data_IF_231330938202
#
_entry.id   IF_231330938202
#
_cell.length_a   1.000
_cell.length_b   1.000
_cell.length_c   1.000
_cell.angle_alpha   90.00
_cell.angle_beta   90.00
_cell.angle_gamma   90.00
#
_symmetry.space_group_name_H-M   'P 1'
#
loop_
_entity.id
_entity.type
_entity.pdbx_description
1 polymer ?
#
# COMPACT_ATOMS: atom_id res chain seq x y z
N UNK A 1 -26.20 -40.16 57.10
CA UNK A 1 -25.14 -39.15 56.54
C UNK A 1 -25.03 -39.33 54.90
N UNK A 2 -25.12 -38.30 54.65
CA UNK A 2 -25.37 -38.04 52.80
C UNK A 2 -23.91 -37.57 52.37
N UNK A 3 -23.47 -38.15 51.19
CA UNK A 3 -22.02 -38.06 50.48
C UNK A 3 -22.41 -36.93 49.48
N UNK A 4 -22.80 -35.41 49.20
CA UNK A 4 -22.67 -34.72 48.08
C UNK A 4 -21.49 -34.88 47.47
N UNK A 5 -21.61 -35.13 46.15
CA UNK A 5 -20.79 -35.29 45.05
C UNK A 5 -20.49 -34.34 44.70
N UNK A 6 -19.53 -33.31 44.38
CA UNK A 6 -18.89 -31.77 43.45
C UNK A 6 -18.80 -32.65 42.17
N UNK A 7 -19.54 -32.23 41.41
CA UNK A 7 -18.49 -32.30 39.84
C UNK A 7 -18.50 -30.99 39.31
N UNK A 8 -17.45 -31.07 39.51
CA UNK A 8 -16.35 -29.86 38.74
C UNK A 8 -16.61 -29.69 37.21
N UNK A 9 -17.07 -28.92 36.70
CA UNK A 9 -16.80 -28.53 35.12
C UNK A 9 -15.83 -27.86 35.49
N UNK A 10 -14.79 -28.41 34.31
CA UNK A 10 -13.68 -28.11 33.71
C UNK A 10 -13.85 -27.18 32.17
N UNK A 11 -14.07 -25.53 32.03
CA UNK A 11 -14.26 -24.59 31.26
C UNK A 11 -13.21 -24.96 30.79
N UNK A 12 -12.68 -25.43 29.60
CA UNK A 12 -12.07 -25.89 28.60
C UNK A 12 -12.15 -24.48 27.94
N UNK A 13 -11.16 -23.04 27.62
CA UNK A 13 -11.02 -21.91 27.20
C UNK A 13 -10.04 -22.45 25.64
N UNK A 14 -10.31 -22.27 24.68
CA UNK A 14 -10.24 -22.71 23.14
C UNK A 14 -9.41 -21.71 23.29
N UNK A 15 -7.88 -21.55 23.03
CA UNK A 15 -7.31 -20.97 22.29
C UNK A 15 -7.18 -20.48 21.27
N UNK A 16 -7.81 -19.85 20.14
CA UNK A 16 -7.66 -18.97 18.76
C UNK A 16 -6.71 -18.81 18.10
N UNK A 17 -5.71 -19.59 18.00
CA UNK A 17 -4.22 -19.01 17.58
C UNK A 17 -4.89 -18.26 16.36
N UNK A 18 -4.62 -17.31 16.10
CA UNK A 18 -4.96 -16.57 14.72
C UNK A 18 -3.32 -16.76 14.08
N UNK A 19 -3.39 -17.45 13.59
CA UNK A 19 -2.90 -17.79 12.39
C UNK A 19 -2.18 -16.89 11.39
N UNK A 20 -1.29 -15.71 11.50
CA UNK A 20 -1.55 -14.73 10.15
C UNK A 20 -1.04 -15.54 8.80
N UNK A 21 -1.67 -14.81 7.99
CA UNK A 21 -1.68 -14.95 6.96
C UNK A 21 -0.47 -15.33 5.96
N UNK A 22 -0.20 -16.29 5.59
CA UNK A 22 1.09 -17.15 5.25
C UNK A 22 1.27 -16.35 3.73
N UNK A 23 2.70 -16.01 3.42
CA UNK A 23 3.04 -15.55 2.56
C UNK A 23 3.34 -16.58 1.37
N UNK A 24 2.82 -16.61 0.20
CA UNK A 24 3.29 -17.74 -1.08
C UNK A 24 3.64 -16.41 -2.28
N UNK A 25 4.40 -17.25 -2.45
CA UNK A 25 5.36 -16.72 -4.16
C UNK A 25 4.55 -17.08 -4.75
N UNK A 26 4.18 -16.23 -6.16
CA UNK A 26 3.48 -16.19 -7.18
C UNK A 26 4.28 -15.81 -8.48
N UNK A 27 3.98 -16.42 -9.56
CA UNK A 27 4.67 -15.67 -10.63
C UNK A 27 3.10 -15.41 -11.57
N UNK A 28 3.44 -13.56 -12.23
CA UNK A 28 2.72 -13.31 -12.95
C UNK A 28 2.90 -12.90 -14.19
N UNK A 29 2.69 -13.64 -15.12
CA UNK A 29 2.62 -13.15 -16.89
C UNK A 29 2.51 -12.18 -17.17
N UNK A 30 3.59 -11.34 -17.99
CA UNK A 30 3.76 -10.05 -18.06
C UNK A 30 4.86 -9.97 -19.50
N UNK A 31 3.78 -10.27 -20.34
CA UNK A 31 4.85 -10.02 -21.93
C UNK A 31 5.44 -10.76 -21.75
N UNK A 32 6.48 -10.80 -22.33
CA UNK A 32 8.24 -11.59 -21.96
C UNK A 32 8.74 -11.52 -20.80
N UNK A 33 8.14 -10.79 -19.18
CA UNK A 33 8.70 -10.76 -18.21
C UNK A 33 7.60 -11.80 -17.52
N UNK A 34 8.54 -12.37 -16.44
CA UNK A 34 7.77 -13.19 -15.49
C UNK A 34 7.96 -12.40 -13.96
N UNK A 35 6.78 -11.56 -13.93
CA UNK A 35 6.41 -10.91 -12.61
C UNK A 35 6.61 -11.38 -11.13
N UNK A 36 7.49 -11.46 -10.52
CA UNK A 36 7.52 -11.92 -9.16
C UNK A 36 6.57 -11.62 -8.37
N UNK A 37 5.32 -12.28 -7.02
CA UNK A 37 4.88 -11.75 -6.23
C UNK A 37 4.50 -12.49 -5.20
N UNK A 38 4.30 -11.69 -4.17
CA UNK A 38 4.30 -12.02 -2.76
C UNK A 38 2.29 -11.71 -2.91
N UNK A 39 2.25 -13.17 -2.23
CA UNK A 39 0.60 -13.42 -1.86
C UNK A 39 0.08 -13.77 -0.74
N UNK A 40 -0.77 -12.81 -0.41
CA UNK A 40 -1.10 -13.13 1.15
C UNK A 40 -2.51 -13.30 0.89
N UNK A 41 -3.61 -14.52 2.00
CA UNK A 41 -4.66 -14.71 1.67
C UNK A 41 -5.59 -14.93 2.88
N UNK A 42 -6.56 -14.20 3.34
CA UNK A 42 -7.29 -14.37 4.85
C UNK A 42 -7.83 -15.69 4.57
N UNK A 43 -8.01 -16.24 5.64
CA UNK A 43 -8.76 -17.51 6.52
C UNK A 43 -9.92 -17.88 5.87
N UNK A 44 -10.40 -19.03 5.09
CA UNK A 44 -11.51 -19.41 4.61
C UNK A 44 -11.46 -19.29 2.86
N UNK A 45 -13.02 -19.84 2.49
CA UNK A 45 -12.92 -20.44 0.31
C UNK A 45 -12.84 -18.96 0.30
N UNK A 46 -13.60 -17.83 0.19
CA UNK A 46 -13.72 -16.82 -0.63
C UNK A 46 -15.32 -16.66 -1.07
N UNK A 47 -15.34 -16.20 -2.39
CA UNK A 47 -14.08 -15.80 -3.10
C UNK A 47 -13.87 -14.05 -2.19
N UNK A 48 -13.04 -13.60 -2.28
CA UNK A 48 -12.65 -12.25 -1.45
C UNK A 48 -12.28 -11.35 -1.82
N UNK A 49 -12.82 -9.70 -1.36
CA UNK A 49 -12.23 -8.55 -2.48
C UNK A 49 -10.49 -8.84 -1.98
N UNK A 50 -9.72 -7.77 -2.99
CA UNK A 50 -7.93 -7.81 -3.45
C UNK A 50 -7.61 -6.75 -3.66
N UNK A 51 -6.41 -6.53 -2.70
CA UNK A 51 -5.45 -5.47 -3.12
C UNK A 51 -3.94 -5.80 -3.97
N UNK A 52 -4.41 -5.25 -5.18
CA UNK A 52 -2.60 -5.01 -5.55
C UNK A 52 -2.03 -3.87 -4.73
N UNK A 53 -0.76 -4.39 -3.85
CA UNK A 53 -0.24 -3.23 -2.94
C UNK A 53 1.38 -2.81 -3.88
N UNK A 54 1.51 -1.93 -3.92
CA UNK A 54 3.00 -0.98 -4.43
C UNK A 54 3.62 -0.79 -3.73
N UNK A 55 4.68 -1.86 -3.58
CA UNK A 55 5.84 -1.51 -2.61
C UNK A 55 6.71 -0.16 -3.20
N UNK A 56 7.64 0.53 -1.90
CA UNK A 56 8.00 1.72 -2.20
C UNK A 56 9.07 1.70 -3.06
N UNK A 57 10.13 2.87 -3.13
CA UNK A 57 11.69 3.00 -3.85
C UNK A 57 12.29 1.95 -3.34
N UNK A 58 12.40 1.12 -2.06
CA UNK A 58 13.57 0.19 -1.74
C UNK A 58 12.77 -1.03 -2.06
N UNK A 59 12.15 -1.40 -2.84
CA UNK A 59 11.87 -2.79 -3.61
C UNK A 59 11.06 -3.71 -2.15
N UNK A 60 10.92 -5.16 -2.46
CA UNK A 60 9.96 -5.89 -1.81
C UNK A 60 11.15 -6.14 -0.57
N UNK A 61 12.60 -6.90 -1.47
CA UNK A 61 13.56 -7.36 -0.92
C UNK A 61 14.70 -6.06 -0.03
N UNK A 62 14.27 -4.88 -0.42
CA UNK A 62 14.85 -3.91 0.58
C UNK A 62 15.16 -4.29 1.92
N UNK A 63 16.40 -3.99 2.64
CA UNK A 63 16.35 -4.26 3.97
C UNK A 63 15.68 -4.82 4.36
N UNK A 64 16.39 -6.01 4.75
CA UNK A 64 15.14 -7.20 5.65
C UNK A 64 14.53 -6.66 6.94
N UNK A 65 15.00 -6.07 7.69
CA UNK A 65 14.32 -5.33 8.57
C UNK A 65 13.43 -4.21 8.31
N UNK A 66 13.08 -3.66 7.56
CA UNK A 66 12.36 -2.47 7.18
C UNK A 66 11.59 -2.80 6.07
N UNK A 67 11.50 -2.70 5.43
CA UNK A 67 10.03 -3.30 3.98
C UNK A 67 9.63 -4.48 4.22
N UNK A 68 10.27 -5.68 5.00
CA UNK A 68 9.26 -6.93 4.74
C UNK A 68 8.81 -6.75 6.10
N UNK A 69 8.95 -6.18 7.44
CA UNK A 69 8.11 -5.74 8.36
C UNK A 69 6.71 -4.84 8.14
N UNK A 70 7.04 -3.66 7.49
CA UNK A 70 5.72 -2.92 7.03
C UNK A 70 5.30 -3.71 6.06
N UNK A 71 5.33 -4.38 5.31
CA UNK A 71 4.34 -4.78 4.30
C UNK A 71 3.68 -6.18 4.72
N UNK A 72 4.36 -7.20 5.96
CA UNK A 72 3.54 -8.38 6.01
C UNK A 72 2.64 -7.61 7.90
N UNK A 73 3.16 -6.66 8.31
CA UNK A 73 1.64 -5.90 8.97
C UNK A 73 0.61 -5.39 8.17
N UNK A 74 1.12 -4.83 7.05
CA UNK A 74 -0.10 -4.25 6.18
C UNK A 74 -1.20 -5.68 5.65
N UNK A 75 0.00 -6.59 5.20
CA UNK A 75 -0.60 -7.73 4.66
C UNK A 75 -1.51 -8.40 5.71
N UNK A 76 -1.36 -8.26 6.82
CA UNK A 76 -1.52 -9.10 8.52
C UNK A 76 -2.38 -8.33 8.79
N UNK A 77 -2.95 -7.02 9.02
CA UNK A 77 -4.15 -5.93 8.84
C UNK A 77 -5.46 -6.21 7.85
N UNK A 78 -4.94 -6.26 6.50
CA UNK A 78 -6.00 -6.63 5.43
C UNK A 78 -6.31 -8.18 5.30
N UNK A 79 -5.89 -8.79 5.41
CA UNK A 79 -5.85 -10.18 5.61
C UNK A 79 -6.97 -10.25 6.44
N UNK A 80 -6.92 -10.10 7.56
CA UNK A 80 -7.81 -9.99 8.78
C UNK A 80 -8.96 -9.51 8.42
N UNK A 81 -8.99 -8.53 7.76
CA UNK A 81 -10.18 -7.14 7.11
C UNK A 81 -11.16 -8.31 5.87
N UNK A 82 -10.34 -9.47 5.48
CA UNK A 82 -10.89 -10.34 4.70
C UNK A 82 -10.60 -10.03 3.06
N UNK A 83 -9.45 -9.53 3.19
CA UNK A 83 -8.83 -8.85 1.25
C UNK A 83 -7.96 -9.90 1.26
N UNK A 84 -7.30 -10.51 0.03
CA UNK A 84 -6.74 -10.88 -0.67
C UNK A 84 -5.10 -9.71 -0.75
N UNK A 85 -4.31 -9.65 -0.68
CA UNK A 85 -3.27 -8.93 -0.62
C UNK A 85 -2.34 -9.26 -1.20
N UNK A 86 -1.60 -8.68 -2.92
CA UNK A 86 -0.26 -8.91 -3.73
C UNK A 86 0.54 -7.88 -3.92
N UNK A 87 1.76 -8.27 -4.02
CA UNK A 87 2.97 -7.58 -4.04
C UNK A 87 3.99 -7.53 -5.05
N UNK A 88 3.36 -7.37 -6.28
CA UNK A 88 4.25 -7.56 -7.32
C UNK A 88 5.70 -6.89 -7.09
N UNK A 89 6.58 -7.97 -7.30
CA UNK A 89 8.03 -7.08 -7.11
C UNK A 89 8.37 -6.79 -8.84
N UNK A 90 7.95 -4.90 -8.44
CA UNK A 90 8.54 -4.59 -9.80
C UNK A 90 10.28 -4.17 -9.88
N UNK A 91 10.66 -4.40 -9.02
CA UNK A 91 12.57 -4.27 -8.99
C UNK A 91 13.16 -5.79 -9.28
N UNK A 92 13.05 -7.03 -8.41
CA UNK A 92 13.94 -7.95 -8.42
C UNK A 92 13.23 -9.04 -9.53
N UNK A 93 12.22 -8.66 -10.24
CA UNK A 93 11.67 -9.19 -11.02
C UNK A 93 12.42 -8.76 -12.52
N UNK A 94 12.82 -7.76 -12.99
CA UNK A 94 13.50 -6.79 -13.63
C UNK A 94 15.79 -6.92 -13.14
N UNK A 95 15.58 -7.62 -12.05
CA UNK A 95 16.90 -7.76 -11.96
C UNK A 95 17.84 -6.34 -11.30
N UNK A 96 16.90 -5.10 -10.77
CA UNK A 96 17.34 -3.98 -10.14
C UNK A 96 17.02 -3.90 -9.00
N UNK A 97 17.74 -3.83 -7.88
CA UNK A 97 17.66 -3.30 -6.58
C UNK A 97 16.56 -2.20 -6.43
N UNK A 98 17.60 -1.23 -5.20
CA UNK A 98 16.49 -0.13 -4.68
C UNK A 98 16.72 0.80 -5.43
N UNK A 99 15.81 1.51 -5.64
CA UNK A 99 15.74 2.63 -7.01
C UNK A 99 15.66 4.25 -6.06
N UNK A 100 15.88 4.40 -4.71
CA UNK A 100 15.62 5.74 -3.87
C UNK A 100 16.58 6.73 -4.17
N UNK A 101 17.58 6.33 -4.57
CA UNK A 101 18.54 7.41 -4.62
C UNK A 101 18.88 7.60 -6.12
N UNK A 102 18.32 7.07 -7.10
CA UNK A 102 18.44 7.24 -8.44
C UNK A 102 17.68 8.57 -9.13
N UNK A 103 18.58 9.47 -9.67
CA UNK A 103 18.15 10.77 -9.95
C UNK A 103 17.17 9.82 -11.99
N UNK A 104 17.18 9.48 -12.31
CA UNK A 104 16.59 8.60 -13.50
C UNK A 104 16.08 6.99 -13.14
N UNK A 105 15.05 6.33 -12.22
CA UNK A 105 14.54 5.21 -12.28
C UNK A 105 14.49 4.21 -13.29
N UNK A 106 15.28 2.98 -13.04
CA UNK A 106 15.21 2.11 -14.57
C UNK A 106 13.58 1.52 -14.21
N UNK A 107 12.77 1.44 -13.23
CA UNK A 107 11.61 1.41 -13.17
C UNK A 107 10.77 2.30 -12.88
N UNK A 108 10.16 2.85 -13.83
CA UNK A 108 9.23 4.22 -13.43
C UNK A 108 7.90 3.56 -13.31
N UNK A 109 7.91 4.36 -12.24
CA UNK A 109 6.20 5.17 -11.81
C UNK A 109 5.14 5.02 -12.57
N UNK A 110 5.30 5.61 -13.85
CA UNK A 110 4.42 6.16 -14.31
C UNK A 110 4.25 5.29 -15.88
N UNK A 111 5.09 4.32 -15.83
CA UNK A 111 5.07 3.18 -17.15
C UNK A 111 5.16 1.84 -16.14
N UNK A 112 6.51 1.63 -16.34
CA UNK A 112 6.33 -0.46 -16.01
C UNK A 112 5.77 -0.30 -14.84
N UNK A 113 5.68 0.30 -13.29
CA UNK A 113 4.62 -0.25 -12.57
C UNK A 113 3.26 0.10 -12.91
N UNK A 114 2.94 0.97 -13.70
CA UNK A 114 1.40 0.40 -13.88
C UNK A 114 1.01 -0.51 -15.02
N UNK A 115 2.06 -0.84 -15.65
CA UNK A 115 2.07 -2.65 -15.65
C UNK A 115 1.88 -3.21 -15.32
N UNK A 116 2.94 -3.32 -14.45
CA UNK A 116 3.02 -4.70 -13.36
C UNK A 116 1.69 -4.50 -12.23
N UNK A 117 1.12 -2.79 -12.20
CA UNK A 117 -0.35 -3.55 -11.65
C UNK A 117 -1.52 -3.83 -11.91
N UNK A 118 -1.72 -3.48 -13.15
CA UNK A 118 -2.30 -4.11 -14.04
C UNK A 118 -2.21 -5.43 -14.40
N UNK A 119 -1.47 -6.16 -15.08
CA UNK A 119 -0.72 -7.75 -15.01
C UNK A 119 -1.39 -8.54 -13.41
N UNK A 120 -1.10 -7.65 -12.38
CA UNK A 120 -1.53 -8.23 -11.11
C UNK A 120 -2.60 -7.92 -10.99
N UNK A 121 -3.56 -6.94 -11.43
CA UNK A 121 -5.11 -6.80 -11.37
C UNK A 121 -5.66 -8.21 -12.15
N UNK A 122 -4.85 -8.34 -13.51
CA UNK A 122 -5.37 -9.14 -13.83
C UNK A 122 -5.37 -10.99 -13.73
N UNK A 123 -4.26 -11.20 -13.39
CA UNK A 123 -4.23 -12.13 -12.46
C UNK A 123 -4.78 -12.62 -11.29
N UNK A 124 -5.32 -11.52 -10.69
CA UNK A 124 -5.95 -11.75 -9.78
C UNK A 124 -7.50 -12.26 -10.10
N UNK A 125 -8.03 -11.89 -11.15
CA UNK A 125 -9.31 -12.08 -11.67
C UNK A 125 -9.21 -13.09 -12.33
N UNK A 126 -8.39 -13.98 -12.82
CA UNK A 126 -8.01 -15.60 -13.04
C UNK A 126 -8.50 -16.64 -11.80
N UNK A 127 -8.39 -15.64 -10.36
CA UNK A 127 -8.25 -16.76 -9.67
C UNK A 127 -9.81 -16.87 -8.93
N UNK A 128 -9.72 -18.31 -8.68
CA UNK A 128 -11.73 -18.79 -7.73
C UNK A 128 -11.48 -18.21 -6.64
N UNK A 129 -10.52 -17.89 -5.86
CA UNK A 129 -10.52 -17.41 -4.46
C UNK A 129 -10.68 -15.75 -4.84
N UNK A 130 -10.60 -14.92 -5.73
CA UNK A 130 -10.97 -13.29 -5.64
C UNK A 130 -12.04 -12.97 -6.20
N UNK A 131 -12.48 -12.16 -5.90
CA UNK A 131 -13.97 -11.29 -6.23
C UNK A 131 -13.46 -10.21 -7.41
N UNK A 132 -13.71 -10.40 -9.28
CA UNK A 132 -13.21 -10.50 -10.05
C UNK A 132 -13.85 -8.87 -9.87
N UNK A 133 -14.87 -8.33 -9.46
CA UNK A 133 -15.18 -6.50 -9.80
C UNK A 133 -13.90 -5.98 -8.40
N UNK A 134 -14.01 -6.69 -7.16
CA UNK A 134 -13.25 -6.32 -6.10
C UNK A 134 -11.84 -5.64 -5.89
N UNK A 135 -11.10 -5.80 -6.77
CA UNK A 135 -9.75 -5.10 -6.93
C UNK A 135 -9.32 -3.63 -6.94
N UNK A 136 -8.80 -3.47 -5.61
CA UNK A 136 -8.47 -1.74 -5.22
C UNK A 136 -6.53 -2.15 -5.36
N UNK A 137 -6.16 -0.52 -5.44
CA UNK A 137 -5.07 -0.29 -5.16
C UNK A 137 -4.45 0.03 -3.65
N UNK A 138 -3.26 -0.48 -3.25
CA UNK A 138 -2.36 0.66 -2.48
C UNK A 138 -0.85 0.70 -2.96
N UNK A 139 -0.80 2.03 -2.19
CA UNK A 139 1.04 2.19 -2.38
C UNK A 139 1.58 2.98 -1.49
N UNK A 140 2.83 2.88 -1.89
CA UNK A 140 3.49 3.59 -0.20
C UNK A 140 4.60 4.53 -1.06
N UNK A 141 4.92 5.62 -1.31
CA UNK A 141 5.50 6.53 -1.41
C UNK A 141 5.75 6.26 -3.26
N UNK A 142 6.96 5.76 -4.03
CA UNK A 142 6.72 6.22 -5.01
C UNK A 142 6.08 4.59 -5.61
N UNK A 143 5.62 3.89 -4.74
CA UNK A 143 4.29 2.94 -4.96
C UNK A 143 3.22 3.48 -5.11
N UNK A 144 2.99 4.55 -4.21
CA UNK A 144 2.05 5.43 -4.25
C UNK A 144 1.98 6.58 -5.25
N UNK A 145 2.98 6.76 -5.81
CA UNK A 145 3.12 7.15 -7.18
C UNK A 145 2.73 6.49 -8.60
N UNK A 146 2.63 5.28 -8.20
CA UNK A 146 2.78 4.55 -9.34
C UNK A 146 0.93 4.06 -9.01
N UNK A 147 0.30 3.75 -8.06
CA UNK A 147 -0.87 3.87 -7.88
C UNK A 147 -1.84 5.18 -8.91
N UNK A 148 -1.32 6.27 -8.25
CA UNK A 148 -1.77 7.40 -8.90
C UNK A 148 -2.03 7.63 -10.41
N UNK A 149 -0.76 7.04 -10.97
CA UNK A 149 -0.55 7.11 -12.64
C UNK A 149 -1.07 5.94 -12.93
N UNK A 150 -1.78 4.69 -12.27
CA UNK A 150 -2.55 3.68 -12.89
C UNK A 150 -4.04 4.28 -12.65
N UNK A 151 -4.39 4.71 -12.08
CA UNK A 151 -5.94 5.41 -11.81
C UNK A 151 -5.91 6.76 -13.07
N UNK A 152 -4.96 7.23 -13.36
CA UNK A 152 -5.66 8.23 -14.69
C UNK A 152 -6.42 7.63 -15.75
N UNK A 153 -7.47 8.49 -16.37
CA UNK A 153 -8.14 8.13 -17.63
C UNK A 153 -7.50 7.50 -18.25
N UNK A 154 -6.30 8.41 -18.47
CA UNK A 154 -5.70 7.51 -20.10
C UNK A 154 -4.63 6.22 -19.68
N UNK A 155 -4.69 6.08 -18.21
CA UNK A 155 -4.45 4.74 -18.13
C UNK A 155 -5.64 3.74 -17.88
N UNK A 156 -6.46 3.73 -18.87
CA UNK A 156 -7.74 2.65 -18.43
C UNK A 156 -6.85 2.02 -19.14
N UNK A 157 -7.16 0.71 -18.81
CA UNK A 157 -7.16 -0.93 -19.28
C UNK A 157 -8.06 -0.79 -20.40
N UNK A 158 -7.41 -1.89 -21.17
CA UNK A 158 -8.04 -2.15 -22.54
C UNK A 158 -8.31 -3.23 -22.55
N UNK A 159 -8.28 -4.18 -21.48
CA UNK A 159 -8.34 -5.62 -21.15
C UNK A 159 -10.06 -5.33 -21.27
N UNK A 160 -10.83 -6.58 -21.19
CA UNK A 160 -12.41 -6.67 -20.82
C UNK A 160 -12.52 -6.95 -19.58
N UNK A 161 -11.59 -7.35 -18.10
CA UNK A 161 -11.59 -7.43 -17.47
C UNK A 161 -12.17 -5.68 -16.16
N UNK A 162 -13.01 -5.87 -15.41
CA UNK A 162 -13.49 -4.97 -14.05
C UNK A 162 -11.90 -4.20 -13.83
N UNK A 163 -12.16 -2.88 -13.70
CA UNK A 163 -11.09 -2.07 -13.84
C UNK A 163 -10.58 -1.97 -12.04
N UNK A 164 -10.17 -1.44 -11.47
CA UNK A 164 -9.72 -1.29 -10.12
C UNK A 164 -11.02 -0.42 -9.10
N UNK A 165 -11.30 -1.28 -8.69
CA UNK A 165 -12.28 -0.84 -7.56
C UNK A 165 -12.17 0.97 -6.84
N UNK A 166 -11.05 0.92 -6.14
CA UNK A 166 -10.86 2.03 -5.71
C UNK A 166 -8.67 1.80 -5.56
N UNK A 167 -8.60 3.13 -4.78
CA UNK A 167 -7.14 3.44 -4.94
C UNK A 167 -6.57 4.35 -3.17
N UNK A 168 -5.45 3.29 -2.86
CA UNK A 168 -5.15 4.71 -1.77
C UNK A 168 -3.65 4.55 -1.78
N UNK A 169 -2.88 5.50 -1.37
CA UNK A 169 -1.78 6.70 -2.10
C UNK A 169 -0.88 6.86 -0.74
N UNK A 170 -0.23 6.22 0.11
CA UNK A 170 0.39 6.85 1.03
C UNK A 170 2.07 7.80 0.71
N UNK A 171 1.44 8.99 1.22
CA UNK A 171 2.79 9.83 1.24
C UNK A 171 3.59 9.83 -0.28
N UNK A 172 2.33 9.97 -1.09
CA UNK A 172 3.24 10.38 -2.84
C UNK A 172 3.82 11.14 -3.00
N UNK A 173 4.85 11.26 -3.71
CA UNK A 173 4.87 12.63 -4.76
C UNK A 173 4.11 13.13 -5.54
N UNK A 174 3.76 14.17 -5.75
CA UNK A 174 2.42 14.62 -6.43
C UNK A 174 2.99 15.04 -7.51
N UNK A 175 4.17 16.49 -7.10
CA UNK A 175 4.86 17.07 -8.04
C UNK A 175 4.74 17.12 -10.01
N UNK A 176 4.86 15.73 -10.01
CA UNK A 176 4.93 15.18 -11.40
C UNK A 176 3.63 15.58 -11.78
N UNK A 177 2.50 14.55 -11.27
CA UNK A 177 0.81 14.73 -11.62
C UNK A 177 0.60 15.48 -11.23
N UNK A 178 0.49 16.76 -10.66
CA UNK A 178 0.18 17.66 -10.40
C UNK A 178 0.48 18.43 -11.82
N UNK A 179 1.78 19.03 -12.08
CA UNK A 179 2.13 19.17 -13.49
C UNK A 179 1.57 18.83 -14.73
N UNK A 180 0.76 17.61 -14.45
CA UNK A 180 0.45 16.99 -15.67
C UNK A 180 -1.18 16.84 -15.75
N UNK A 181 -1.53 18.06 -15.34
CA UNK A 181 -3.72 17.81 -14.32
C UNK A 181 -3.90 16.73 -14.27
N UNK A 182 -3.26 16.28 -13.50
CA UNK A 182 -4.01 14.59 -12.86
C UNK A 182 -5.58 14.51 -12.74
N UNK A 183 -6.01 13.52 -12.61
CA UNK A 183 -7.20 13.10 -12.01
C UNK A 183 -7.33 11.82 -12.04
N UNK A 184 -8.48 11.13 -11.20
CA UNK A 184 -8.70 10.04 -11.19
C UNK A 184 -9.84 8.94 -11.82
N UNK A 185 -9.63 8.06 -12.26
CA UNK A 185 -11.14 8.03 -12.83
C UNK A 185 -11.59 6.80 -11.89
N UNK A 186 -10.98 6.37 -10.65
CA UNK A 186 -11.71 5.62 -9.83
C UNK A 186 -11.70 6.02 -8.39
N UNK A 187 -12.28 6.09 -6.86
CA UNK A 187 -12.21 6.64 -5.91
C UNK A 187 -10.80 6.67 -5.57
N UNK A 188 -10.37 7.68 -5.03
CA UNK A 188 -9.15 7.82 -4.55
C UNK A 188 -8.96 8.46 -3.12
N UNK A 189 -8.11 7.46 -1.91
CA UNK A 189 -7.41 8.50 -1.11
C UNK A 189 -5.85 8.39 -1.10
N UNK A 190 -5.48 10.17 -0.69
CA UNK A 190 -4.20 10.27 -0.43
C UNK A 190 -4.08 10.50 1.30
N UNK A 191 -3.15 9.55 1.57
CA UNK A 191 -2.73 10.15 3.53
C UNK A 191 -1.15 10.45 3.13
N UNK A 192 -1.44 11.61 3.78
CA UNK A 192 0.44 12.08 3.73
C UNK A 192 0.50 12.80 4.86
N UNK A 193 2.02 13.04 5.33
CA UNK A 193 2.21 13.61 6.61
C UNK A 193 2.35 15.53 6.23
N UNK A 194 2.06 16.25 6.96
CA UNK A 194 2.24 17.67 6.77
C UNK A 194 3.92 18.12 7.02
N UNK A 195 4.69 17.13 7.90
CA UNK A 195 5.78 17.53 7.90
C UNK A 195 6.63 16.96 7.08
N UNK A 196 5.93 16.28 6.36
CA UNK A 196 6.68 15.07 5.04
C UNK A 196 7.69 16.14 4.11
N UNK A 197 8.65 15.94 4.37
CA UNK A 197 9.80 17.17 3.15
C UNK A 197 10.42 16.51 2.16
N UNK A 198 10.30 14.88 2.22
CA UNK A 198 10.35 14.31 0.61
C UNK A 198 9.91 14.26 -0.40
N UNK A 199 7.98 14.34 0.26
CA UNK A 199 6.65 14.33 -0.32
C UNK A 199 5.67 16.01 0.44
N UNK A 200 5.66 17.13 -0.54
CA UNK A 200 4.66 18.08 0.28
C UNK A 200 3.72 17.81 0.02
N UNK A 201 3.03 17.93 1.05
CA UNK A 201 1.25 17.42 1.36
C UNK A 201 0.91 18.59 0.32
N UNK A 202 1.80 20.40 0.72
CA UNK A 202 0.14 21.20 -0.46
C UNK A 202 0.62 20.67 -1.86
N UNK A 203 1.72 20.23 -2.50
CA UNK A 203 1.47 19.77 -3.89
C UNK A 203 0.50 18.63 -4.09
N UNK A 204 0.06 18.03 -3.26
CA UNK A 204 -0.50 16.84 -3.55
C UNK A 204 -2.00 17.26 -3.10
N UNK A 205 -2.34 18.55 -2.17
CA UNK A 205 -3.78 18.99 -2.04
C UNK A 205 -3.85 20.07 -3.26
N UNK A 206 -2.73 20.90 -3.39
CA UNK A 206 -3.03 21.46 -5.06
C UNK A 206 -3.51 20.66 -6.32
N UNK A 207 -2.82 19.28 -6.13
CA UNK A 207 -3.05 18.25 -7.08
C UNK A 207 -4.72 18.03 -7.36
N UNK A 208 -4.98 17.41 -6.16
CA UNK A 208 -6.85 17.32 -5.51
C UNK A 208 -7.96 17.97 -5.97
N UNK A 209 -7.26 19.17 -5.38
CA UNK A 209 -8.06 20.69 -5.73
C UNK A 209 -8.12 20.90 -7.33
N UNK A 210 -6.90 20.66 -8.07
CA UNK A 210 -6.86 20.81 -9.66
C UNK A 210 -8.05 20.13 -10.46
N UNK A 211 -8.03 18.79 -9.58
CA UNK A 211 -8.75 17.80 -10.12
C UNK A 211 -10.27 17.67 -9.73
N UNK A 212 -10.69 18.58 -9.17
CA UNK A 212 -12.26 18.78 -8.80
C UNK A 212 -12.86 19.02 -9.93
N UNK A 213 -14.37 18.30 -10.34
CA UNK A 213 -15.08 18.31 -11.15
C UNK A 213 -14.55 17.38 -13.04
N UNK A 214 -13.37 16.64 -12.55
CA UNK A 214 -13.31 15.90 -13.58
C UNK A 214 -12.40 14.69 -13.08
N UNK A 215 -12.67 14.64 -11.67
CA UNK A 215 -12.10 13.51 -10.95
C UNK A 215 -13.43 12.12 -10.51
N UNK A 216 -13.34 11.03 -10.55
CA UNK A 216 -14.38 10.59 -9.42
C UNK A 216 -13.54 11.00 -8.25
N UNK A 217 -14.19 10.74 -7.10
CA UNK A 217 -13.98 11.17 -5.66
C UNK A 217 -12.69 11.06 -5.33
N UNK A 218 -11.62 11.81 -5.24
CA UNK A 218 -10.43 12.12 -4.64
C UNK A 218 -10.71 12.96 -3.53
N UNK A 219 -9.78 12.22 -2.47
CA UNK A 219 -9.86 12.76 -0.89
C UNK A 219 -8.23 12.84 -0.75
N UNK A 220 -7.84 13.76 0.58
CA UNK A 220 -6.97 14.02 1.03
C UNK A 220 -7.06 14.13 2.20
N UNK A 221 -6.21 13.43 3.19
CA UNK A 221 -5.77 13.40 4.57
C UNK A 221 -4.32 13.79 4.73
N UNK A 222 -3.92 15.27 5.62
CA UNK A 222 -2.57 15.76 5.97
C UNK A 222 -2.83 15.11 7.53
N UNK A 223 -1.82 14.94 7.76
CA UNK A 223 -1.25 14.41 9.36
C UNK A 223 -0.60 15.21 9.72
N UNK A 224 -1.18 16.35 10.59
CA UNK A 224 0.05 17.60 11.17
C UNK A 224 0.74 16.80 12.15
N UNK A 225 2.34 17.55 11.40
CA UNK A 225 3.64 17.09 12.51
C UNK A 225 4.23 15.43 12.07
N UNK A 226 3.38 14.82 11.68
CA UNK A 226 3.65 13.57 10.64
C UNK A 226 4.89 13.37 9.54
N UNK A 227 5.62 13.14 9.75
CA UNK A 227 6.79 13.25 8.48
C UNK A 227 6.29 11.60 7.27
N UNK A 228 7.37 11.53 6.47
CA UNK A 228 7.58 10.33 5.38
C UNK A 228 7.35 8.83 6.73
N UNK A 229 6.98 8.07 5.91
CA UNK A 229 6.73 6.59 6.62
C UNK A 229 6.15 6.68 8.06
N UNK A 230 5.11 7.46 8.29
CA UNK A 230 4.62 7.80 9.57
C UNK A 230 3.70 6.43 9.67
N UNK A 231 3.49 5.54 9.25
CA UNK A 231 2.76 4.47 9.17
C UNK A 231 3.68 3.12 9.69
N UNK A 232 4.82 3.26 9.26
CA UNK A 232 5.95 2.21 9.86
C UNK A 232 5.84 2.03 11.98
N UNK A 233 5.93 0.78 12.00
CA UNK A 233 5.86 0.44 13.21
C UNK A 233 7.17 0.60 13.88
N UNK A 234 7.63 1.21 15.09
CA UNK A 234 8.87 1.32 15.85
C UNK A 234 9.73 2.02 15.00
N UNK A 235 9.63 2.63 14.10
CA UNK A 235 10.38 3.50 13.15
C UNK A 235 10.58 4.83 14.16
N UNK A 236 12.03 4.68 14.41
CA UNK A 236 12.57 6.11 15.02
C UNK A 236 11.73 7.49 14.40
N UNK A 237 11.65 8.57 14.73
CA UNK A 237 11.73 9.26 14.28
C UNK A 237 13.41 10.16 14.06
N UNK A 238 13.54 10.18 12.79
CA UNK A 238 15.30 10.58 12.21
C UNK A 238 14.73 11.74 10.98
N UNK A 239 15.56 13.09 12.14
CA UNK A 239 16.21 14.15 11.10
C UNK A 239 16.66 13.87 10.38
N UNK A 240 16.47 14.15 8.97
CA UNK A 240 17.10 13.70 7.39
C UNK A 240 18.61 14.37 7.38
N UNK A 241 19.49 13.99 7.96
CA UNK A 241 20.81 14.36 7.85
C UNK A 241 21.07 14.62 6.06
N UNK A 242 20.89 16.03 5.82
CA UNK A 242 21.19 16.66 4.21
C UNK A 242 22.91 15.49 4.20
N UNK A 243 22.85 15.50 2.97
CA UNK A 243 24.92 15.10 2.34
C UNK A 243 25.94 16.50 3.36
N UNK A 244 25.31 17.47 2.97
CA UNK A 244 25.91 18.54 3.60
C UNK A 244 26.35 18.35 5.09
N UNK A 245 25.87 17.88 6.00
CA UNK A 245 26.38 17.71 7.22
C UNK A 245 25.14 18.50 8.10
N UNK A 246 24.38 19.64 7.70
CA UNK A 246 24.25 20.67 8.52
C UNK A 246 22.63 19.48 9.02
N UNK A 247 22.58 19.81 10.50
CA UNK A 247 21.60 19.04 11.51
C UNK A 247 20.45 20.01 10.96
N UNK A 248 19.11 18.99 10.86
CA UNK A 248 17.71 19.90 11.40
C UNK A 248 17.56 21.07 12.47
N UNK A 249 17.28 21.70 12.66
CA UNK A 249 16.72 22.17 14.00
C UNK A 249 15.88 21.19 14.61
N UNK A 250 16.58 21.37 15.85
CA UNK A 250 14.85 20.28 16.77
C UNK A 250 13.61 20.89 16.96
N UNK A 251 12.98 19.53 16.75
CA UNK A 251 11.73 19.12 16.10
C UNK A 251 11.52 19.35 15.16
N UNK A 252 11.76 18.94 13.87
CA UNK A 252 11.53 18.89 13.08
C UNK A 252 11.78 17.11 12.38
N UNK A 253 10.86 16.43 12.34
CA UNK A 253 10.77 15.00 11.83
C UNK A 253 10.49 14.72 10.38
N UNK A 254 11.37 14.15 9.81
CA UNK A 254 11.21 14.04 8.32
C UNK A 254 10.76 12.67 8.21
N UNK A 255 11.16 11.77 8.51
CA UNK A 255 10.85 10.29 8.61
C UNK A 255 10.75 9.89 10.01
N UNK A 256 9.59 8.59 10.20
CA UNK A 256 9.33 7.75 11.01
C UNK A 256 8.16 7.63 11.52
N UNK A 257 7.64 6.92 12.25
CA UNK A 257 6.09 6.58 13.04
C UNK A 257 5.93 7.68 14.10
N UNK A 258 4.50 7.84 12.86
CA UNK A 258 3.70 9.03 13.66
C UNK A 258 2.26 7.88 14.34
N UNK A 259 2.13 7.79 15.63
CA UNK A 259 1.53 7.09 16.07
C UNK A 259 -0.63 7.06 15.70
N UNK A 260 -0.38 8.49 15.96
CA UNK A 260 -1.78 8.73 15.94
C UNK A 260 -1.79 8.63 14.24
N UNK A 261 -0.85 9.47 13.16
CA UNK A 261 -1.04 9.37 11.91
C UNK A 261 -1.57 7.59 11.40
N UNK A 262 -0.58 6.74 11.68
CA UNK A 262 -0.33 5.28 11.95
C UNK A 262 -1.68 4.82 12.33
N UNK A 263 -2.24 4.83 13.46
CA UNK A 263 -3.13 4.35 13.75
C UNK A 263 -4.62 4.87 13.15
N UNK A 264 -4.88 5.85 12.39
CA UNK A 264 -6.46 6.47 11.36
C UNK A 264 -5.66 5.59 10.22
N UNK A 265 -4.26 5.60 9.68
CA UNK A 265 -4.43 4.65 8.39
C UNK A 265 -4.96 3.35 8.28
N UNK A 266 -4.15 2.89 9.78
CA UNK A 266 -4.59 1.50 9.35
C UNK A 266 -6.23 1.24 9.72
N UNK A 267 -6.85 2.02 10.30
CA UNK A 267 -8.53 1.52 10.28
C UNK A 267 -8.75 2.33 8.98
N UNK A 268 -8.46 3.63 8.75
CA UNK A 268 -8.88 4.28 7.44
C UNK A 268 -8.91 3.48 6.33
N UNK A 269 -7.85 3.03 6.05
CA UNK A 269 -7.35 1.92 4.59
C UNK A 269 -8.15 1.39 4.10
N UNK A 270 -8.73 0.36 5.46
CA UNK A 270 -9.25 -1.39 4.81
C UNK A 270 -10.95 -0.50 4.44
N UNK A 271 -11.28 0.46 5.76
CA UNK A 271 -12.88 1.04 4.91
C UNK A 271 -12.91 1.56 3.59
N UNK A 272 -11.94 2.04 3.04
CA UNK A 272 -11.58 2.88 1.74
C UNK A 272 -11.55 1.81 0.94
N UNK A 273 -10.94 0.61 0.81
CA UNK A 273 -10.68 -0.31 0.03
C UNK A 273 -11.68 -1.25 -0.05
N UNK A 274 -12.81 -1.28 1.17
CA UNK A 274 -14.41 -2.16 0.63
C UNK A 274 -15.21 -1.01 0.24
N UNK A 275 -15.08 -0.12 0.02
CA UNK A 275 -16.38 0.39 -0.34
C UNK A 275 -16.96 -0.05 -1.91
#
# INVERSE_FOLDING_TARGET
MHCKAFVSALAGAALWATAGAAAEAVNIPEGNLTLRATLYRPQGTGPFPAVVALHDCGGLEGRPTTNAEVYGEWSTVLAAKGFVVIFPDSFGSRGVGAQCRLREPKVRASRERVADANAARRWLQTQNFVRRDRISLLGWSSGAIAALWTVRPNATPRDSGADFRSAVALYPGCARLHQTAWSARVPTLILIGGADESTLASTCEQMVAGARGRSARAEIVVYPGAGHDFDRANSLARPRTEPSGVADPPGRVRRGTNPAARADALRRVPLWLAR
#
